data_IF_085970871979
#
_entry.id   IF_085970871979
#
_cell.length_a   1.000
_cell.length_b   1.000
_cell.length_c   1.000
_cell.angle_alpha   90.00
_cell.angle_beta   90.00
_cell.angle_gamma   90.00
#
_symmetry.space_group_name_H-M   'P 1'
#
loop_
_entity.id
_entity.type
_entity.pdbx_description
1 polymer ?
#
# COMPACT_ATOMS: atom_id res chain seq x y z
N UNK A 1 30.72 -38.88 -46.67
CA UNK A 1 28.88 -38.68 -46.48
C UNK A 1 28.55 -38.86 -45.72
N UNK A 2 27.27 -37.73 -45.04
CA UNK A 2 26.37 -37.25 -44.33
C UNK A 2 25.05 -38.17 -45.34
N UNK A 3 23.79 -37.91 -44.73
CA UNK A 3 23.27 -37.01 -43.72
C UNK A 3 22.67 -38.09 -43.17
N UNK A 4 22.17 -38.09 -41.57
CA UNK A 4 20.81 -37.52 -41.30
C UNK A 4 21.01 -37.92 -39.57
N UNK A 5 21.18 -36.39 -39.14
CA UNK A 5 19.92 -35.43 -38.59
C UNK A 5 18.91 -36.09 -37.67
N UNK A 6 19.37 -36.05 -36.51
CA UNK A 6 18.20 -36.09 -35.39
C UNK A 6 19.23 -34.89 -34.56
N UNK A 7 18.50 -33.50 -34.84
CA UNK A 7 18.57 -32.75 -33.86
C UNK A 7 17.73 -32.42 -32.67
N UNK A 8 17.76 -32.77 -31.83
CA UNK A 8 17.38 -33.02 -30.40
C UNK A 8 17.59 -31.30 -29.63
N UNK A 9 17.11 -30.24 -30.56
CA UNK A 9 16.81 -28.89 -29.88
C UNK A 9 15.84 -29.67 -29.20
N UNK A 10 15.61 -29.34 -27.70
CA UNK A 10 14.57 -28.78 -26.77
C UNK A 10 15.13 -28.65 -25.79
N UNK A 11 14.59 -26.55 -25.78
CA UNK A 11 14.87 -25.92 -24.61
C UNK A 11 15.06 -26.49 -23.11
N UNK A 12 15.73 -25.70 -23.01
CA UNK A 12 16.77 -25.54 -21.27
C UNK A 12 15.42 -24.77 -20.92
N UNK A 13 13.90 -25.55 -20.40
CA UNK A 13 13.23 -24.18 -19.92
C UNK A 13 13.61 -23.73 -18.83
N UNK A 14 14.00 -22.15 -19.09
CA UNK A 14 14.45 -21.28 -18.15
C UNK A 14 13.15 -20.62 -17.94
N UNK A 15 12.33 -21.10 -16.97
CA UNK A 15 11.04 -21.16 -15.81
C UNK A 15 12.00 -19.35 -15.37
N UNK A 16 11.82 -18.42 -15.57
CA UNK A 16 11.99 -17.49 -15.09
C UNK A 16 11.28 -17.86 -13.85
N UNK A 17 12.21 -17.50 -12.82
CA UNK A 17 12.01 -17.88 -11.16
C UNK A 17 11.61 -16.28 -10.90
N UNK A 18 10.63 -15.72 -10.69
CA UNK A 18 10.47 -14.57 -9.95
C UNK A 18 10.79 -14.61 -8.81
N UNK A 19 12.25 -13.64 -8.73
CA UNK A 19 12.58 -13.53 -7.41
C UNK A 19 11.44 -13.64 -6.26
N UNK A 20 11.50 -14.46 -5.76
CA UNK A 20 10.12 -14.74 -4.68
C UNK A 20 10.29 -13.02 -4.12
N UNK A 21 9.32 -12.48 -3.89
CA UNK A 21 9.43 -11.50 -3.08
C UNK A 21 9.58 -11.80 -1.64
N UNK A 22 10.48 -11.16 -1.08
CA UNK A 22 11.37 -12.07 0.09
C UNK A 22 10.48 -11.21 0.94
N UNK A 23 10.61 -12.17 2.73
CA UNK A 23 9.36 -12.61 3.41
C UNK A 23 9.11 -10.37 3.94
N UNK A 24 7.95 -9.92 3.78
CA UNK A 24 7.85 -8.91 4.16
C UNK A 24 8.27 -8.26 5.64
N UNK A 25 9.36 -7.81 5.71
CA UNK A 25 9.85 -7.80 7.13
C UNK A 25 9.51 -6.26 7.59
N UNK A 26 8.10 -6.72 8.26
CA UNK A 26 7.27 -5.58 8.96
C UNK A 26 7.95 -5.85 10.47
N UNK A 27 8.90 -6.29 10.87
CA UNK A 27 9.77 -6.07 12.29
C UNK A 27 10.20 -5.06 12.37
N UNK A 28 11.00 -4.09 11.09
CA UNK A 28 11.40 -2.71 10.96
C UNK A 28 10.23 -1.59 11.50
N UNK A 29 9.27 -1.85 11.33
CA UNK A 29 8.12 -0.42 11.82
C UNK A 29 8.68 -0.65 13.79
N UNK A 30 8.31 -1.81 14.31
CA UNK A 30 8.45 -1.93 15.63
C UNK A 30 9.72 -1.65 16.21
N UNK A 31 10.84 -1.68 15.27
CA UNK A 31 11.84 -1.38 15.72
C UNK A 31 12.68 0.41 16.23
N UNK A 32 11.71 1.29 15.31
CA UNK A 32 11.56 2.77 15.15
C UNK A 32 10.80 3.29 15.99
N UNK A 33 9.70 2.81 16.39
CA UNK A 33 8.86 3.48 17.90
C UNK A 33 8.96 2.60 19.15
N UNK A 34 10.21 2.03 19.10
CA UNK A 34 10.55 1.44 20.18
C UNK A 34 10.92 2.36 21.68
N UNK A 35 10.40 3.99 21.11
CA UNK A 35 10.80 4.44 22.18
C UNK A 35 10.01 5.86 22.17
N UNK A 36 8.92 5.68 21.59
CA UNK A 36 7.38 6.57 21.76
C UNK A 36 7.68 7.96 20.80
N UNK A 37 8.79 7.91 20.14
CA UNK A 37 9.13 9.09 19.36
C UNK A 37 8.37 9.12 17.85
N UNK A 38 7.76 10.22 17.10
CA UNK A 38 7.17 10.03 16.30
C UNK A 38 8.23 10.39 15.24
N UNK A 39 7.81 9.41 13.93
CA UNK A 39 8.72 9.67 12.62
C UNK A 39 8.44 10.87 12.45
N UNK A 40 9.64 11.69 11.90
CA UNK A 40 9.47 12.40 10.82
C UNK A 40 9.24 12.43 9.47
N UNK A 41 8.32 12.85 9.14
CA UNK A 41 7.84 13.28 7.41
C UNK A 41 8.72 14.53 7.13
N UNK A 42 8.91 14.20 5.39
CA UNK A 42 9.22 15.58 4.85
C UNK A 42 7.94 15.60 3.62
N UNK A 43 7.67 16.57 3.12
CA UNK A 43 6.75 16.65 2.13
C UNK A 43 7.42 18.11 1.52
N UNK A 44 8.42 18.54 0.63
CA UNK A 44 8.66 19.43 0.07
C UNK A 44 7.67 20.49 -0.81
N UNK A 45 8.23 21.78 -0.33
CA UNK A 45 6.83 22.10 -0.97
C UNK A 45 6.69 22.33 -2.34
N UNK A 46 7.46 21.94 -3.10
CA UNK A 46 7.37 21.85 -4.30
C UNK A 46 6.76 20.67 -5.00
N UNK A 47 6.79 19.72 -4.17
CA UNK A 47 6.23 18.08 -4.42
C UNK A 47 5.36 17.90 -3.46
N UNK A 48 4.11 17.40 -4.33
CA UNK A 48 3.27 16.45 -3.22
C UNK A 48 3.26 14.74 -2.73
N UNK A 49 4.60 14.68 -2.22
CA UNK A 49 4.98 13.48 -2.22
C UNK A 49 6.03 13.65 -1.07
N UNK A 50 5.74 12.74 -0.12
CA UNK A 50 6.67 12.12 1.02
C UNK A 50 8.19 11.75 0.71
N UNK A 51 9.13 12.55 0.84
CA UNK A 51 10.44 11.83 0.54
C UNK A 51 11.62 11.58 1.93
N UNK A 52 12.51 10.88 2.00
CA UNK A 52 13.43 10.60 2.91
C UNK A 52 12.94 9.39 3.80
N UNK A 53 13.54 8.84 4.34
CA UNK A 53 13.70 7.38 4.92
C UNK A 53 11.85 7.25 5.35
N UNK A 54 11.31 8.44 6.17
CA UNK A 54 10.09 8.24 6.60
C UNK A 54 8.65 7.42 5.59
N UNK A 55 9.19 8.10 4.13
CA UNK A 55 8.25 8.29 2.68
C UNK A 55 7.21 6.35 2.88
N UNK A 56 8.18 5.81 2.73
CA UNK A 56 7.48 4.25 3.01
C UNK A 56 6.78 3.76 4.48
N UNK A 57 7.06 4.45 5.27
CA UNK A 57 6.30 4.27 6.61
C UNK A 57 4.91 4.46 6.48
N UNK A 58 4.85 5.78 5.92
CA UNK A 58 3.91 6.87 6.04
C UNK A 58 2.85 6.25 4.69
N UNK A 59 3.07 5.49 3.66
CA UNK A 59 2.26 5.07 2.61
C UNK A 59 1.58 3.72 3.56
N UNK A 60 2.88 2.89 4.30
CA UNK A 60 2.27 1.40 4.71
C UNK A 60 0.89 1.84 6.01
N UNK A 61 1.94 2.73 6.76
CA UNK A 61 0.54 2.57 8.03
C UNK A 61 -0.49 3.50 7.46
N UNK A 62 -0.51 4.32 6.31
CA UNK A 62 -1.90 5.09 5.99
C UNK A 62 -2.50 3.61 5.04
N UNK A 63 -2.30 2.64 4.53
CA UNK A 63 -2.60 1.92 3.87
C UNK A 63 -2.97 0.70 5.28
N UNK A 64 -2.29 0.43 6.58
CA UNK A 64 -2.97 0.13 7.46
C UNK A 64 -4.16 0.54 8.21
N UNK A 65 -4.07 1.58 8.40
CA UNK A 65 -5.18 2.63 9.23
C UNK A 65 -6.11 2.33 8.42
N UNK A 66 -6.04 2.44 7.04
CA UNK A 66 -7.33 2.61 5.85
C UNK A 66 -8.23 1.70 6.67
N UNK A 67 -7.47 0.31 6.36
CA UNK A 67 -8.03 -0.84 6.26
C UNK A 67 -8.45 -1.67 7.45
N UNK A 68 -7.52 -0.94 8.65
CA UNK A 68 -7.86 -1.61 10.13
C UNK A 68 -9.55 -0.16 10.53
N UNK A 69 -9.84 0.58 9.75
CA UNK A 69 -10.77 1.59 10.33
C UNK A 69 -11.57 1.31 9.29
N UNK A 70 -11.77 0.83 8.64
CA UNK A 70 -13.43 1.26 7.56
C UNK A 70 -13.42 -0.23 7.27
N UNK A 71 -14.95 -0.58 6.60
CA UNK A 71 -15.51 -1.43 6.65
C UNK A 71 -15.91 -2.02 4.74
N UNK A 72 -16.49 -3.01 4.40
CA UNK A 72 -16.23 -2.93 3.07
C UNK A 72 -18.24 -2.24 2.96
N UNK A 73 -18.71 -2.21 3.59
CA UNK A 73 -20.28 -2.03 3.89
C UNK A 73 -19.75 -0.03 3.83
N UNK A 74 -19.09 0.53 4.37
CA UNK A 74 -19.04 1.73 4.10
C UNK A 74 -19.47 2.87 2.97
N UNK A 75 -19.61 1.81 1.69
CA UNK A 75 -19.73 2.28 0.17
C UNK A 75 -18.45 2.94 -0.29
N UNK A 76 -19.03 4.41 -0.70
CA UNK A 76 -17.90 4.81 -1.24
C UNK A 76 -16.94 5.91 -0.78
N UNK A 77 -15.43 5.81 -1.19
CA UNK A 77 -14.59 6.97 -0.87
C UNK A 77 -14.80 8.05 -0.03
N UNK A 78 -15.85 8.70 -0.66
CA UNK A 78 -16.42 10.09 -0.06
C UNK A 78 -17.17 9.92 1.11
N UNK A 79 -17.93 9.15 1.36
CA UNK A 79 -18.94 8.92 2.60
C UNK A 79 -17.65 7.98 3.92
N UNK A 80 -16.65 7.29 3.10
CA UNK A 80 -15.93 7.06 4.45
C UNK A 80 -15.31 7.89 4.95
N UNK A 81 -14.45 9.42 3.83
CA UNK A 81 -13.66 10.25 4.67
C UNK A 81 -14.56 10.96 5.31
N UNK A 82 -16.19 11.39 4.99
CA UNK A 82 -17.01 11.76 5.80
C UNK A 82 -17.16 11.14 7.18
N UNK A 83 -17.18 9.81 7.20
CA UNK A 83 -17.33 8.94 8.65
C UNK A 83 -16.26 8.70 9.72
N UNK A 84 -15.32 8.15 9.01
CA UNK A 84 -13.83 7.99 9.67
C UNK A 84 -12.69 9.19 8.88
N UNK A 85 -12.61 9.92 8.37
CA UNK A 85 -11.40 10.43 7.62
C UNK A 85 -11.09 11.39 8.88
N UNK A 86 -11.72 11.93 10.04
CA UNK A 86 -11.09 12.44 11.21
C UNK A 86 -10.24 11.55 11.89
N UNK A 87 -10.94 10.56 12.16
CA UNK A 87 -9.88 9.21 13.42
C UNK A 87 -8.77 9.14 12.38
N UNK A 88 -9.20 8.74 11.18
CA UNK A 88 -8.04 8.02 10.52
C UNK A 88 -6.69 8.91 10.72
N UNK A 89 -7.05 9.97 10.17
CA UNK A 89 -6.15 11.35 10.65
C UNK A 89 -5.36 11.35 11.76
N UNK A 90 -6.26 11.29 12.94
CA UNK A 90 -5.49 11.29 14.11
C UNK A 90 -4.48 10.19 14.55
N UNK A 91 -5.12 8.70 14.25
CA UNK A 91 -4.37 7.44 14.08
C UNK A 91 -2.95 7.78 13.52
N UNK A 92 -2.84 9.21 12.26
CA UNK A 92 -1.73 9.20 11.37
C UNK A 92 -0.98 10.31 12.43
N UNK A 93 -1.39 11.22 12.87
CA UNK A 93 -0.82 12.21 13.58
C UNK A 93 -0.10 11.75 14.69
N UNK A 94 -0.70 10.73 15.49
CA UNK A 94 -0.25 9.64 16.68
C UNK A 94 1.08 9.52 16.45
N UNK A 95 1.56 8.93 14.96
CA UNK A 95 2.75 8.14 14.53
C UNK A 95 3.87 8.77 14.49
N UNK A 96 3.25 9.78 13.19
CA UNK A 96 4.09 10.99 12.28
C UNK A 96 4.03 12.39 12.85
N UNK A 97 5.23 13.28 12.98
CA UNK A 97 5.47 14.39 13.78
C UNK A 97 5.03 15.38 12.33
N UNK A 98 4.05 16.06 12.86
CA UNK A 98 3.70 17.22 11.35
C UNK A 98 4.10 18.30 11.96
N UNK A 99 4.85 18.81 10.81
CA UNK A 99 5.02 20.32 10.83
C UNK A 99 3.84 21.09 10.58
N UNK A 100 3.33 21.95 11.51
CA UNK A 100 2.19 22.85 11.29
C UNK A 100 2.00 23.67 10.15
N UNK A 101 0.89 24.40 9.88
CA UNK A 101 0.60 25.14 8.69
C UNK A 101 0.74 24.23 7.36
N UNK A 102 1.01 24.91 6.08
CA UNK A 102 0.97 24.52 5.18
C UNK A 102 1.99 23.29 4.59
N UNK A 103 2.36 22.66 5.43
CA UNK A 103 2.96 20.93 5.01
C UNK A 103 2.09 20.27 5.81
N UNK A 104 1.41 20.69 6.76
CA UNK A 104 0.51 20.11 7.49
C UNK A 104 -0.64 19.42 6.55
N UNK A 105 -1.33 20.21 5.68
CA UNK A 105 -2.48 20.27 4.98
C UNK A 105 -2.04 19.62 3.76
N UNK A 106 -0.28 19.99 3.27
CA UNK A 106 -0.08 18.91 2.41
C UNK A 106 0.11 17.31 2.45
N UNK A 107 0.77 17.22 3.66
CA UNK A 107 0.42 15.71 4.26
C UNK A 107 -0.84 15.29 4.37
N UNK A 108 -2.25 15.82 5.25
CA UNK A 108 -3.41 15.85 4.81
C UNK A 108 -3.94 15.17 3.73
N UNK A 109 -3.24 16.00 2.15
CA UNK A 109 -3.99 15.42 1.05
C UNK A 109 -3.23 14.22 0.50
N UNK A 110 -1.90 14.43 0.63
CA UNK A 110 -1.21 13.17 0.66
C UNK A 110 -1.51 11.48 1.30
N UNK A 111 -2.29 11.99 2.04
CA UNK A 111 -2.46 10.71 3.29
C UNK A 111 -3.66 10.23 2.48
N UNK A 112 -4.68 11.28 2.36
CA UNK A 112 -6.49 10.86 1.66
C UNK A 112 -5.96 10.07 0.29
N UNK A 113 -5.11 10.93 -0.33
CA UNK A 113 -4.87 10.24 -1.65
C UNK A 113 -4.25 8.73 -1.83
N UNK A 114 -3.28 8.56 -0.88
CA UNK A 114 -2.91 7.43 -0.23
C UNK A 114 -3.76 6.43 -0.18
N UNK A 115 -4.84 6.75 1.03
CA UNK A 115 -5.71 6.04 1.55
C UNK A 115 -6.78 5.45 0.33
N UNK A 116 -6.89 6.49 -0.58
CA UNK A 116 -8.01 6.65 -2.00
C UNK A 116 -7.45 5.73 -3.03
N UNK A 117 -6.15 5.95 -2.84
CA UNK A 117 -5.44 4.54 -4.11
C UNK A 117 -5.59 3.41 -3.47
N UNK A 118 -5.31 3.34 -2.48
CA UNK A 118 -5.31 2.06 -1.51
C UNK A 118 -6.41 1.08 -1.50
N UNK A 119 -7.59 2.04 -1.29
CA UNK A 119 -9.32 1.60 -1.18
C UNK A 119 -9.34 1.22 -2.38
N UNK A 120 -9.61 1.00 -3.41
CA UNK A 120 -9.22 1.53 -4.85
C UNK A 120 -9.19 0.04 -5.48
N UNK A 121 -7.62 -0.04 -5.38
CA UNK A 121 -7.16 -1.31 -5.36
C UNK A 121 -7.37 -2.68 -4.59
N UNK A 122 -7.79 -2.54 -2.96
CA UNK A 122 -8.16 -3.15 -2.34
C UNK A 122 -9.68 -3.46 -2.70
N UNK A 123 -10.66 -2.64 -3.04
CA UNK A 123 -12.00 -3.20 -3.59
C UNK A 123 -12.27 -4.07 -4.90
N UNK A 124 -10.75 -3.42 -5.48
CA UNK A 124 -10.64 -4.23 -6.79
C UNK A 124 -10.61 -5.76 -6.87
N UNK A 125 -9.90 -5.73 -5.67
CA UNK A 125 -8.84 -7.07 -5.27
C UNK A 125 -10.18 -7.77 -4.84
N UNK A 126 -10.81 -7.92 -3.79
CA UNK A 126 -12.45 -8.07 -3.25
C UNK A 126 -13.39 -8.87 -4.36
N UNK A 127 -13.57 -8.10 -5.40
CA UNK A 127 -14.43 -7.65 -6.59
C UNK A 127 -14.25 -9.09 -7.28
N UNK A 128 -12.84 -9.16 -7.43
CA UNK A 128 -12.24 -10.18 -8.38
C UNK A 128 -12.10 -11.11 -7.48
N UNK A 129 -11.90 -11.34 -6.12
CA UNK A 129 -11.79 -12.19 -5.18
C UNK A 129 -13.52 -13.48 -5.09
N UNK A 130 -14.46 -12.38 -5.02
CA UNK A 130 -15.91 -12.85 -5.23
C UNK A 130 -16.32 -13.46 -6.05
N UNK A 131 -16.16 -12.44 -7.46
CA UNK A 131 -16.75 -12.64 -8.96
C UNK A 131 -16.11 -14.21 -9.34
N UNK A 132 -14.84 -14.88 -8.59
CA UNK A 132 -14.23 -15.98 -8.87
C UNK A 132 -15.41 -17.32 -8.71
N UNK A 133 -16.21 -17.51 -7.38
CA UNK A 133 -17.11 -17.94 -6.87
C UNK A 133 -18.26 -17.90 -7.16
N UNK A 134 -18.91 -16.77 -8.04
CA UNK A 134 -20.01 -16.52 -8.82
C UNK A 134 -20.20 -17.18 -9.83
N UNK A 135 -19.06 -18.47 -10.25
CA UNK A 135 -19.77 -18.73 -11.45
C UNK A 135 -19.84 -20.59 -11.28
N UNK A 136 -19.66 -20.88 -9.80
CA UNK A 136 -19.95 -21.93 -8.92
C UNK A 136 -21.22 -21.79 -8.88
N UNK A 137 -22.65 -22.07 -9.31
CA UNK A 137 -23.77 -22.20 -9.43
C UNK A 137 -23.86 -24.17 -10.06
N UNK A 138 -24.57 -24.65 -9.08
CA UNK A 138 -24.92 -25.85 -9.34
C UNK A 138 -26.14 -26.24 -10.51
#
# INVERSE_FOLDING_TARGET
MRPSLEVEIDAVSRINRKRGRGKYKSKTVDIKTKYGGKIKIIIPDNIDRAVGSGARYIVNCSGLIMRSSISFQDGNWQKIVLKHGEAMWYKVMEKFEVCGGLREHKLQGFVISTMQRRFRAWKARLHNHYSAYSIDED
#
